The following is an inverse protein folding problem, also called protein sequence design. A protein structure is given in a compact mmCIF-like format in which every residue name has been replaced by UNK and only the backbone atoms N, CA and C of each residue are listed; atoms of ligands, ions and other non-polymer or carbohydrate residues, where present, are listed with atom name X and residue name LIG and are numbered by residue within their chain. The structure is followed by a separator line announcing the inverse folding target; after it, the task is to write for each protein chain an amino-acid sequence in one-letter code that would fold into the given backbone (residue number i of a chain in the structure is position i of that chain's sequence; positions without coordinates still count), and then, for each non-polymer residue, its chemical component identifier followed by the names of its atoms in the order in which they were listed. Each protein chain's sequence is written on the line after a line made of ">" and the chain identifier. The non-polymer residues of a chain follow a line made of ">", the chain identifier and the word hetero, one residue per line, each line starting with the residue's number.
data_IF_300493852698
#
_entry.id   IF_300493852698
#
_cell.length_a   1.000
_cell.length_b   1.000
_cell.length_c   1.000
_cell.angle_alpha   90.00
_cell.angle_beta   90.00
_cell.angle_gamma   90.00
#
_symmetry.space_group_name_H-M   'P 1'
#
loop_
_entity.id
_entity.type
_entity.pdbx_description
1 polymer ?
#
# COMPACT_ATOMS: atom_id res chain seq x y z
N UNK A 1 35.53 7.55 -19.61
CA UNK A 1 35.37 6.46 -19.08
C UNK A 1 34.05 5.53 -20.09
N UNK A 2 34.32 4.54 -20.34
CA UNK A 2 32.47 4.03 -21.03
C UNK A 2 31.90 3.18 -19.84
N UNK A 3 30.62 3.91 -19.95
CA UNK A 3 29.58 3.56 -18.76
C UNK A 3 29.16 1.91 -18.99
N UNK A 4 29.55 0.79 -18.67
CA UNK A 4 29.03 -0.37 -18.37
C UNK A 4 27.59 -0.26 -18.23
N UNK A 5 26.81 -0.51 -19.37
CA UNK A 5 25.40 -0.52 -19.40
C UNK A 5 24.57 -1.90 -19.18
N UNK A 6 25.32 -2.94 -19.24
CA UNK A 6 25.09 -3.86 -18.61
C UNK A 6 25.05 -4.36 -17.33
N UNK A 7 26.05 -4.28 -16.79
CA UNK A 7 26.39 -4.13 -15.51
C UNK A 7 24.91 -3.10 -14.63
N UNK A 8 24.85 -1.89 -15.06
CA UNK A 8 23.86 -1.04 -14.70
C UNK A 8 22.38 -1.54 -14.62
N UNK A 9 22.21 -2.28 -15.68
CA UNK A 9 20.75 -3.07 -16.00
C UNK A 9 20.75 -4.15 -14.88
N UNK A 10 21.80 -4.97 -15.00
CA UNK A 10 21.65 -5.98 -14.40
C UNK A 10 21.24 -5.63 -12.50
N UNK A 11 22.05 -4.51 -12.42
CA UNK A 11 21.99 -4.29 -11.07
C UNK A 11 20.79 -3.81 -10.53
N UNK A 12 19.87 -2.97 -11.69
CA UNK A 12 18.50 -2.44 -11.66
C UNK A 12 17.44 -3.23 -11.32
N UNK A 13 17.58 -4.29 -12.42
CA UNK A 13 16.88 -5.35 -12.52
C UNK A 13 17.07 -6.50 -11.13
N UNK A 14 18.02 -6.44 -10.63
CA UNK A 14 18.61 -7.48 -9.26
C UNK A 14 17.85 -6.57 -8.07
N UNK A 15 17.23 -4.83 -7.99
CA UNK A 15 16.79 -4.30 -6.83
C UNK A 15 15.85 -3.89 -6.83
N UNK A 16 14.78 -3.94 -8.45
CA UNK A 16 13.85 -4.19 -8.69
C UNK A 16 12.63 -5.87 -8.06
N UNK A 17 13.56 -6.65 -8.48
CA UNK A 17 13.05 -7.61 -8.11
C UNK A 17 12.93 -8.14 -6.09
N UNK A 18 14.08 -8.05 -5.81
CA UNK A 18 14.59 -7.54 -4.34
C UNK A 18 13.55 -6.79 -4.04
N UNK A 19 13.08 -5.95 -4.33
CA UNK A 19 12.00 -4.85 -4.17
C UNK A 19 10.40 -5.61 -4.05
N UNK A 20 10.46 -5.96 -5.02
CA UNK A 20 8.82 -6.84 -5.11
C UNK A 20 8.78 -8.31 -4.08
N UNK A 21 10.11 -9.00 -4.01
CA UNK A 21 10.20 -10.23 -2.53
C UNK A 21 9.86 -9.55 -1.72
N UNK A 22 10.36 -8.39 -1.01
CA UNK A 22 9.74 -7.23 0.22
C UNK A 22 8.52 -6.50 0.01
N UNK A 23 7.49 -6.75 -1.01
CA UNK A 23 6.25 -6.30 -1.17
C UNK A 23 5.66 -8.04 -0.93
N UNK A 24 6.00 -8.50 -1.68
CA UNK A 24 4.99 -10.23 -1.51
C UNK A 24 5.54 -10.60 0.00
N UNK A 25 6.34 -10.27 0.53
CA UNK A 25 6.57 -11.25 1.89
C UNK A 25 6.62 -10.06 2.86
N UNK A 26 5.65 -8.58 2.95
CA UNK A 26 4.91 -8.01 3.90
C UNK A 26 3.87 -9.09 4.43
N UNK A 27 3.58 -8.69 5.84
CA UNK A 27 1.87 -9.41 6.15
C UNK A 27 1.00 -8.75 5.13
N UNK A 28 0.04 -9.76 4.98
CA UNK A 28 -1.19 -9.13 3.76
C UNK A 28 -0.46 -9.68 2.77
N UNK A 29 0.30 -9.59 2.01
CA UNK A 29 1.44 -9.52 0.86
C UNK A 29 1.01 -7.65 0.30
N UNK A 30 0.62 -7.94 -1.01
CA UNK A 30 0.69 -6.59 -1.24
C UNK A 30 -0.19 -5.29 -1.32
N UNK A 31 -1.38 -5.79 -0.42
CA UNK A 31 -1.83 -5.12 0.34
C UNK A 31 -1.63 -4.65 1.63
N UNK A 32 -0.93 -5.29 1.92
CA UNK A 32 0.14 -5.21 3.53
C UNK A 32 0.85 -4.17 3.22
N UNK A 33 1.78 -4.30 2.14
CA UNK A 33 2.51 -3.40 2.03
C UNK A 33 2.44 -1.86 1.38
N UNK A 34 1.49 -2.00 0.37
CA UNK A 34 0.05 -0.41 0.58
C UNK A 34 -0.01 -0.12 1.39
N UNK A 35 -0.85 -0.74 2.61
CA UNK A 35 -1.36 0.01 3.91
C UNK A 35 -0.20 0.97 4.75
N UNK A 36 1.12 0.19 4.50
CA UNK A 36 2.53 0.38 4.94
C UNK A 36 2.78 1.30 4.62
N UNK A 37 2.91 1.49 3.48
CA UNK A 37 3.28 2.65 2.38
C UNK A 37 2.90 3.86 2.65
N UNK A 38 1.50 4.01 2.37
CA UNK A 38 0.70 5.10 2.51
C UNK A 38 0.33 5.87 3.68
N UNK A 39 0.83 5.03 5.48
CA UNK A 39 0.95 5.63 6.55
C UNK A 39 2.03 5.94 6.78
N UNK A 40 3.44 5.57 5.95
CA UNK A 40 4.58 5.97 6.18
C UNK A 40 5.11 7.38 6.17
N UNK A 41 5.26 7.97 6.59
CA UNK A 41 5.83 9.15 6.73
C UNK A 41 6.93 9.73 5.87
N UNK A 42 7.23 9.82 4.41
CA UNK A 42 8.14 9.99 3.67
C UNK A 42 9.20 11.03 4.05
N UNK A 43 8.98 12.25 4.74
CA UNK A 43 9.89 13.47 5.24
C UNK A 43 10.98 12.84 5.89
N UNK A 44 10.32 11.92 6.94
CA UNK A 44 11.50 11.44 7.71
C UNK A 44 12.21 10.04 7.45
N UNK A 45 12.42 9.58 6.27
CA UNK A 45 13.30 8.60 5.83
C UNK A 45 14.42 9.07 5.42
N UNK A 46 15.48 8.40 5.74
CA UNK A 46 16.88 8.63 5.04
C UNK A 46 16.85 8.45 3.49
N UNK A 47 17.97 8.87 3.01
CA UNK A 47 18.28 8.37 2.05
C UNK A 47 18.38 7.05 1.41
N UNK A 48 19.15 6.31 2.05
CA UNK A 48 18.56 4.55 2.09
C UNK A 48 17.28 4.21 2.41
N UNK A 49 16.59 4.35 3.24
CA UNK A 49 15.31 4.31 3.17
C UNK A 49 14.29 4.53 2.51
N UNK A 50 14.37 5.75 1.68
CA UNK A 50 13.93 5.99 0.68
C UNK A 50 14.13 5.82 -0.27
N UNK A 51 15.20 5.11 -0.65
CA UNK A 51 15.87 4.12 -2.03
C UNK A 51 15.35 3.07 -2.27
N UNK A 52 15.51 2.45 -0.76
CA UNK A 52 14.34 0.79 -0.44
C UNK A 52 12.83 1.26 -1.55
N UNK A 53 12.47 1.91 -0.65
CA UNK A 53 11.05 2.34 -0.23
C UNK A 53 11.06 2.79 -2.13
N UNK A 54 11.19 3.51 -2.69
CA UNK A 54 11.16 3.91 -4.21
C UNK A 54 11.32 2.94 -5.16
N UNK A 55 12.19 1.95 -5.03
CA UNK A 55 12.56 0.16 -6.07
C UNK A 55 11.00 -0.33 -5.32
N UNK A 56 10.31 -0.30 -4.13
CA UNK A 56 9.64 -0.68 -3.95
C UNK A 56 8.11 0.14 -4.29
N UNK A 57 8.08 0.99 -4.46
CA UNK A 57 6.76 1.94 -5.65
C UNK A 57 7.04 1.26 -6.68
N UNK A 58 8.26 1.57 -7.17
CA UNK A 58 8.34 1.15 -8.55
C UNK A 58 8.01 -0.21 -8.79
N UNK A 59 8.78 -0.88 -8.48
CA UNK A 59 7.97 -2.44 -8.44
C UNK A 59 6.88 -2.92 -8.07
N UNK A 60 6.13 -2.05 -7.22
CA UNK A 60 4.85 -2.35 -7.36
C UNK A 60 3.47 -2.81 -8.34
N UNK A 61 4.17 -1.48 -9.04
CA UNK A 61 3.37 -0.97 -10.56
C UNK A 61 3.89 -1.81 -11.70
N UNK A 62 5.33 -2.21 -11.95
CA UNK A 62 6.10 -2.86 -12.67
C UNK A 62 5.72 -4.54 -12.07
N UNK A 63 4.35 -4.87 -12.46
CA UNK A 63 4.10 -6.27 -12.77
C UNK A 63 4.90 -6.76 -13.72
N UNK A 64 5.88 -7.63 -13.34
CA UNK A 64 7.06 -8.43 -13.92
C UNK A 64 7.27 -8.77 -15.15
N UNK A 65 7.07 -8.07 -16.56
CA UNK A 65 7.53 -7.99 -17.61
C UNK A 65 8.31 -9.13 -17.38
N UNK A 66 8.44 -9.83 -17.94
CA UNK A 66 9.72 -11.24 -18.40
C UNK A 66 10.12 -10.52 -19.56
N UNK A 67 10.22 -9.51 -20.02
CA UNK A 67 10.81 -9.71 -21.76
C UNK A 67 11.89 -9.77 -22.06
N UNK A 68 12.00 -10.85 -22.94
CA UNK A 68 12.43 -11.77 -23.22
C UNK A 68 12.60 -11.31 -24.82
N UNK A 69 13.61 -10.09 -25.04
CA UNK A 69 14.05 -9.85 -26.41
C UNK A 69 12.79 -8.81 -27.68
N UNK A 70 12.15 -8.55 -26.87
CA UNK A 70 11.31 -7.74 -27.64
C UNK A 70 11.32 -6.03 -26.47
N UNK A 71 11.45 -5.01 -27.65
CA UNK A 71 11.80 -3.28 -26.52
C UNK A 71 10.26 -3.13 -27.43
N UNK A 72 9.43 -3.27 -26.38
CA UNK A 72 8.07 -2.19 -26.37
C UNK A 72 8.14 -0.90 -25.66
N UNK A 73 8.94 -0.25 -26.22
CA UNK A 73 8.94 1.43 -25.51
C UNK A 73 7.59 2.08 -25.11
N UNK A 74 7.13 1.85 -23.99
CA UNK A 74 5.68 2.52 -23.16
C UNK A 74 6.84 4.18 -22.95
N UNK A 75 5.63 5.03 -23.20
CA UNK A 75 6.37 6.17 -23.51
C UNK A 75 6.56 7.00 -22.20
N UNK A 76 6.22 6.28 -20.91
CA UNK A 76 6.49 6.83 -19.59
C UNK A 76 7.12 6.08 -18.76
N UNK A 77 8.60 6.46 -18.83
CA UNK A 77 9.41 6.45 -17.25
C UNK A 77 8.83 6.92 -16.25
N UNK A 78 9.18 6.80 -15.33
CA UNK A 78 9.23 7.83 -14.20
C UNK A 78 10.64 8.61 -14.72
N UNK A 79 11.16 9.55 -14.35
CA UNK A 79 12.64 10.17 -14.87
C UNK A 79 13.37 10.77 -13.29
N UNK A 80 14.45 10.41 -13.38
CA UNK A 80 15.68 11.16 -12.91
C UNK A 80 16.59 11.12 -14.11
N UNK A 81 17.15 12.16 -14.81
CA UNK A 81 18.29 12.60 -16.41
C UNK A 81 18.74 10.91 -16.57
N UNK A 82 17.78 10.67 -17.79
CA UNK A 82 18.20 10.24 -19.24
C UNK A 82 19.71 11.15 -19.59
N UNK A 83 20.52 10.34 -19.67
CA UNK A 83 21.53 10.89 -20.42
C UNK A 83 21.30 11.13 -21.98
N UNK A 84 21.39 12.23 -22.57
CA UNK A 84 20.94 12.27 -24.16
C UNK A 84 20.97 11.18 -24.84
N UNK A 85 20.12 10.79 -25.35
CA UNK A 85 20.10 9.83 -26.38
C UNK A 85 19.73 8.13 -25.89
N UNK A 86 19.70 8.40 -24.64
CA UNK A 86 19.20 6.85 -23.61
C UNK A 86 18.08 5.84 -23.14
N UNK A 87 17.93 5.13 -23.96
CA UNK A 87 16.45 4.30 -24.21
C UNK A 87 15.89 3.39 -22.66
N UNK A 88 17.05 3.84 -21.91
CA UNK A 88 17.03 3.26 -20.79
C UNK A 88 16.10 3.73 -19.67
N UNK A 89 14.84 3.49 -19.44
CA UNK A 89 13.64 3.19 -19.17
C UNK A 89 12.66 3.22 -17.16
N UNK A 90 14.53 2.76 -16.68
CA UNK A 90 14.11 2.02 -15.48
C UNK A 90 14.70 3.11 -14.02
N UNK A 91 13.36 3.96 -13.70
CA UNK A 91 13.27 5.00 -12.96
C UNK A 91 12.66 4.98 -11.67
N UNK A 92 13.17 5.40 -10.67
CA UNK A 92 12.51 5.52 -8.99
C UNK A 92 11.30 6.92 -9.34
N UNK A 93 10.05 6.78 -8.94
CA UNK A 93 9.45 7.50 -8.15
C UNK A 93 10.26 8.76 -7.59
N UNK A 94 10.71 10.22 -7.90
CA UNK A 94 10.80 11.19 -7.05
C UNK A 94 9.66 11.24 -5.26
N UNK A 95 10.13 11.98 -4.31
CA UNK A 95 9.49 11.90 -3.29
C UNK A 95 7.91 12.59 -3.59
N UNK A 96 8.14 13.96 -4.16
CA UNK A 96 6.75 14.33 -4.48
C UNK A 96 5.75 13.68 -5.05
N UNK A 97 6.13 12.92 -6.53
CA UNK A 97 5.27 11.70 -6.81
C UNK A 97 4.94 10.39 -5.82
N UNK A 98 5.76 9.88 -4.97
CA UNK A 98 5.40 9.24 -3.82
C UNK A 98 4.07 10.01 -3.03
N UNK A 99 4.24 11.31 -2.68
CA UNK A 99 3.81 12.02 -1.87
C UNK A 99 2.02 12.16 -2.69
N UNK A 100 1.81 12.38 -4.29
CA UNK A 100 0.99 12.51 -5.27
C UNK A 100 0.04 11.03 -4.94
N UNK A 101 0.86 9.96 -4.96
CA UNK A 101 0.20 8.47 -5.20
C UNK A 101 -0.38 8.26 -3.09
N UNK A 102 0.12 8.70 -2.33
CA UNK A 102 -0.16 8.30 -1.12
C UNK A 102 -1.53 9.45 -1.32
N UNK A 103 -1.75 10.61 -1.30
CA UNK A 103 -3.01 11.64 -1.70
C UNK A 103 -3.87 10.78 -2.71
N UNK A 104 -3.46 10.31 -3.91
CA UNK A 104 -4.60 9.59 -4.20
C UNK A 104 -5.17 8.40 -4.04
N UNK A 105 -4.22 7.69 -3.27
CA UNK A 105 -4.74 6.37 -2.72
C UNK A 105 -5.89 6.74 -1.35
N UNK A 106 -5.15 7.75 -0.78
CA UNK A 106 -6.04 7.96 0.75
C UNK A 106 -7.84 8.68 0.51
N UNK A 107 -7.20 9.57 -0.86
CA UNK A 107 -8.93 10.36 -0.95
C UNK A 107 -9.40 9.68 -1.74
N UNK A 108 -9.01 8.20 -2.48
CA UNK A 108 -9.88 7.03 -2.72
C UNK A 108 -10.36 6.05 -2.06
N UNK A 109 -9.50 5.84 -0.84
CA UNK A 109 -10.04 4.93 0.49
C UNK A 109 -11.17 6.15 1.07
N UNK A 110 -11.04 7.27 1.40
CA UNK A 110 -12.40 8.27 1.93
C UNK A 110 -13.82 8.29 0.84
N UNK A 111 -13.03 8.07 -0.25
CA UNK A 111 -14.87 8.56 -1.20
C UNK A 111 -15.28 7.02 -1.01
N UNK A 112 -14.46 5.84 -0.95
CA UNK A 112 -15.23 4.59 -0.81
C UNK A 112 -15.70 4.55 0.66
N UNK A 113 -15.31 4.72 1.99
CA UNK A 113 -15.92 4.85 3.22
C UNK A 113 -17.18 5.51 3.10
N UNK A 114 -16.97 6.61 2.48
CA UNK A 114 -17.99 8.04 2.52
C UNK A 114 -19.51 7.44 1.26
N UNK A 115 -18.79 7.17 0.56
CA UNK A 115 -20.13 6.95 -0.78
C UNK A 115 -20.35 5.49 -1.59
N UNK A 116 -19.45 4.61 -0.95
CA UNK A 116 -19.43 3.22 -0.98
C UNK A 116 -18.92 3.24 -2.34
N UNK A 117 -18.50 4.14 -3.57
CA UNK A 117 -17.71 4.30 -4.60
C UNK A 117 -16.41 5.16 -4.75
N UNK A 118 -15.81 5.14 -5.74
CA UNK A 118 -14.57 5.23 -6.01
C UNK A 118 -14.33 5.20 -7.73
N UNK A 119 -14.45 6.36 -8.36
CA UNK A 119 -14.49 6.43 -9.98
C UNK A 119 -12.47 7.16 -10.02
N UNK A 120 -12.13 6.06 -10.83
CA UNK A 120 -11.09 6.38 -11.25
C UNK A 120 -11.15 6.46 -12.75
N UNK A 121 -10.46 7.92 -13.55
CA UNK A 121 -10.44 8.12 -14.57
C UNK A 121 -9.13 8.10 -15.82
N UNK A 122 -9.24 7.18 -16.26
CA UNK A 122 -7.47 6.62 -17.11
C UNK A 122 -8.08 8.09 -18.83
N UNK A 123 -7.41 8.97 -19.17
CA UNK A 123 -7.87 9.85 -20.22
C UNK A 123 -7.09 8.89 -21.24
N UNK A 124 -5.80 8.51 -21.16
CA UNK A 124 -5.33 7.76 -21.79
C UNK A 124 -4.04 6.48 -21.54
N UNK A 125 -4.33 5.10 -21.80
CA UNK A 125 -3.81 3.91 -21.36
C UNK A 125 -3.47 3.10 -23.10
N UNK A 126 -2.25 2.88 -22.95
CA UNK A 126 -1.89 1.64 -23.78
C UNK A 126 -2.21 0.33 -23.30
N UNK A 127 -3.06 -0.89 -23.39
CA UNK A 127 -2.99 -1.91 -23.15
C UNK A 127 -2.01 -2.70 -24.34
N UNK A 128 -1.41 -3.65 -23.63
CA UNK A 128 -0.18 -4.23 -24.25
C UNK A 128 -0.86 -5.51 -23.73
N UNK A 129 -0.86 -6.62 -24.68
CA UNK A 129 -1.20 -7.93 -24.50
C UNK A 129 0.02 -8.70 -25.36
N UNK A 130 0.50 -9.55 -23.83
CA UNK A 130 1.48 -10.50 -24.76
C UNK A 130 0.74 -12.16 -24.75
N UNK A 131 1.29 -12.58 -25.98
CA UNK A 131 1.43 -13.94 -25.96
C UNK A 131 1.76 -14.93 -24.77
N UNK A 132 1.59 -16.03 -24.22
CA UNK A 132 2.72 -16.38 -23.36
C UNK A 132 3.79 -16.87 -24.04
N UNK A 133 4.92 -16.67 -23.06
CA UNK A 133 6.49 -17.20 -23.73
C UNK A 133 6.45 -18.80 -22.71
N UNK A 134 7.46 -19.92 -23.60
CA UNK A 134 7.24 -21.32 -22.85
C UNK A 134 7.08 -21.20 -21.58
N UNK A 135 6.38 -22.92 -21.70
CA UNK A 135 5.20 -23.54 -20.63
C UNK A 135 4.20 -21.90 -19.86
N UNK A 136 4.65 -21.05 -20.28
CA UNK A 136 3.20 -20.31 -19.41
C UNK A 136 1.93 -20.74 -20.43
N UNK A 137 0.34 -20.82 -19.91
CA UNK A 137 -0.37 -21.26 -20.33
C UNK A 137 -1.42 -19.99 -20.47
N UNK A 138 -0.99 -19.05 -19.97
CA UNK A 138 -1.49 -17.48 -20.09
C UNK A 138 -0.88 -16.32 -20.76
N UNK A 139 -0.93 -15.61 -21.29
CA UNK A 139 -0.25 -14.70 -21.55
C UNK A 139 -0.34 -12.95 -20.27
N UNK A 140 0.03 -12.39 -20.87
CA UNK A 140 0.38 -11.09 -19.74
C UNK A 140 -0.76 -9.60 -20.20
N UNK A 141 -0.73 -9.20 -19.43
CA UNK A 141 -1.92 -7.63 -19.54
C UNK A 141 -0.65 -6.39 -19.02
N UNK A 142 -0.34 -5.73 -19.92
CA UNK A 142 0.40 -4.56 -18.87
C UNK A 142 -0.72 -2.90 -19.67
N UNK A 143 -0.70 -2.56 -19.00
CA UNK A 143 -1.15 -0.89 -19.23
C UNK A 143 -0.42 0.28 -18.68
N UNK A 144 0.13 0.78 -19.80
CA UNK A 144 1.27 1.87 -19.67
C UNK A 144 0.47 3.65 -20.10
N UNK A 145 0.77 4.29 -19.52
CA UNK A 145 0.40 5.63 -19.57
C UNK A 145 1.32 6.44 -19.04
N UNK A 146 1.50 8.20 -19.88
CA UNK A 146 2.26 9.12 -19.40
C UNK A 146 2.82 9.74 -18.66
N UNK A 147 1.71 9.10 -17.20
CA UNK A 147 1.82 9.50 -15.77
C UNK A 147 1.87 7.96 -15.16
N UNK A 148 3.17 7.78 -14.56
CA UNK A 148 3.11 6.73 -13.82
C UNK A 148 2.24 6.44 -12.09
N UNK A 149 1.68 7.59 -11.56
CA UNK A 149 0.99 7.70 -10.60
C UNK A 149 -0.37 6.79 -11.18
N UNK A 150 -1.03 7.35 -12.55
CA UNK A 150 -1.53 6.44 -12.73
C UNK A 150 -1.82 5.04 -13.40
N UNK A 151 -0.68 4.66 -13.40
CA UNK A 151 -0.33 3.36 -13.13
C UNK A 151 -0.55 2.41 -12.15
N UNK A 152 0.13 3.27 -10.76
CA UNK A 152 -0.04 2.74 -9.27
C UNK A 152 -1.63 2.70 -9.60
N UNK A 153 -2.60 4.17 -9.87
CA UNK A 153 -3.99 3.91 -9.39
C UNK A 153 -4.68 2.79 -10.39
N UNK A 154 -4.60 2.20 -11.32
CA UNK A 154 -4.52 1.43 -12.23
C UNK A 154 -4.28 -0.08 -11.40
N UNK A 155 -3.51 -0.24 -10.64
CA UNK A 155 -3.04 -1.08 -9.82
C UNK A 155 -3.89 -1.10 -8.42
N UNK A 156 -3.93 0.19 -7.95
CA UNK A 156 -4.97 0.20 -6.60
C UNK A 156 -6.08 -0.34 -6.93
N UNK A 157 -7.07 0.27 -7.87
CA UNK A 157 -8.29 -0.30 -8.50
C UNK A 157 -8.40 -1.99 -8.52
N UNK A 158 -7.21 -2.46 -8.77
CA UNK A 158 -7.48 -3.86 -8.91
C UNK A 158 -7.30 -4.35 -7.73
N UNK A 159 -6.42 -3.56 -7.07
CA UNK A 159 -6.43 -4.27 -5.13
C UNK A 159 -7.91 -4.29 -4.52
N UNK A 160 -8.61 -2.87 -4.87
CA UNK A 160 -9.36 -2.79 -3.94
C UNK A 160 -10.71 -4.04 -4.80
N UNK A 161 -10.95 -4.33 -5.83
CA UNK A 161 -11.76 -5.29 -5.92
C UNK A 161 -11.75 -6.74 -4.97
N UNK A 162 -10.70 -6.62 -4.25
CA UNK A 162 -10.51 -8.34 -3.70
C UNK A 162 -10.07 -7.71 -1.96
N UNK A 163 -9.99 -6.20 -1.59
CA UNK A 163 -10.03 -5.99 -0.48
C UNK A 163 -10.78 -4.48 -0.03
N UNK A 164 -11.58 -4.16 -1.17
CA UNK A 164 -12.08 -3.01 -0.97
C UNK A 164 -12.72 -3.09 0.80
N UNK A 165 -13.81 -4.22 0.97
CA UNK A 165 -14.75 -4.33 2.59
C UNK A 165 -13.97 -4.65 3.50
N UNK A 166 -12.42 -4.68 3.43
CA UNK A 166 -11.92 -5.44 4.56
C UNK A 166 -10.68 -4.28 4.88
N UNK A 167 -10.41 -3.13 3.95
CA UNK A 167 -9.58 -2.05 4.17
C UNK A 167 -10.18 -0.64 5.19
N UNK A 168 -10.09 -0.87 6.48
CA UNK A 168 -10.79 -0.69 7.39
C UNK A 168 -10.05 1.06 8.14
N UNK A 169 -10.33 2.53 8.56
CA UNK A 169 -9.88 2.94 9.86
C UNK A 169 -10.32 2.75 11.11
N UNK A 170 -9.16 2.02 11.91
CA UNK A 170 -9.23 1.80 13.23
C UNK A 170 -9.81 3.23 13.97
N UNK A 171 -10.96 3.22 14.39
CA UNK A 171 -12.01 4.57 15.29
C UNK A 171 -11.06 5.69 16.27
N UNK A 172 -10.44 4.04 16.82
CA UNK A 172 -9.69 4.75 18.36
C UNK A 172 -7.97 5.14 17.90
N UNK A 173 -7.50 4.65 16.87
CA UNK A 173 -5.84 5.67 16.46
C UNK A 173 -6.01 5.58 14.73
N UNK A 174 -7.03 5.59 14.49
CA UNK A 174 -6.90 6.10 13.09
C UNK A 174 -6.03 5.50 12.23
N UNK A 175 -5.50 4.59 12.52
CA UNK A 175 -4.52 3.63 11.83
C UNK A 175 -5.47 2.72 10.45
N UNK A 176 -5.06 2.78 9.65
CA UNK A 176 -5.56 2.12 8.10
C UNK A 176 -5.28 0.58 8.10
N UNK A 177 -5.64 0.00 8.60
CA UNK A 177 -5.56 -1.39 8.61
C UNK A 177 -6.40 -2.29 7.73
N UNK A 178 -5.63 -4.08 7.48
CA UNK A 178 -6.97 -4.97 6.81
C UNK A 178 -7.43 -5.78 7.55
N UNK A 179 -8.63 -5.83 7.97
CA UNK A 179 -9.82 -6.47 8.60
C UNK A 179 -9.22 -8.04 8.54
N UNK A 180 -9.11 -8.92 8.90
CA UNK A 180 -9.35 -10.26 8.80
C UNK A 180 -10.61 -10.67 9.00
N UNK A 181 -11.56 -10.28 10.11
CA UNK A 181 -12.71 -10.52 10.28
C UNK A 181 -13.62 -9.38 9.55
N UNK A 182 -15.20 -9.59 9.45
CA UNK A 182 -16.35 -8.96 8.91
C UNK A 182 -16.49 -7.71 9.55
N UNK A 183 -16.10 -8.32 11.38
CA UNK A 183 -16.65 -8.16 12.59
C UNK A 183 -15.76 -7.16 12.96
N UNK A 184 -14.28 -6.85 12.77
CA UNK A 184 -13.80 -6.40 13.01
C UNK A 184 -13.70 -4.69 12.69
N UNK A 185 -13.79 -4.31 14.29
CA UNK A 185 -13.65 -2.49 14.18
C UNK A 185 -12.63 -2.14 14.58
N UNK A 186 -11.48 -2.76 15.03
CA UNK A 186 -10.02 -1.94 15.86
C UNK A 186 -8.84 -2.76 15.06
N UNK A 187 -8.14 -2.20 14.65
CA UNK A 187 -6.97 -2.49 14.46
C UNK A 187 -6.27 -3.80 15.07
N UNK A 188 -6.39 -4.09 16.29
CA UNK A 188 -5.74 -4.75 16.76
C UNK A 188 -6.09 -5.09 18.63
N UNK A 189 -5.79 -6.27 18.82
CA UNK A 189 -6.48 -6.60 20.61
C UNK A 189 -5.82 -5.10 20.86
N UNK A 190 -4.82 -4.64 21.37
CA UNK A 190 -4.50 -3.67 21.85
C UNK A 190 -5.50 -2.12 21.67
N UNK A 191 -5.87 -1.56 20.83
CA UNK A 191 -6.68 -0.55 20.56
C UNK A 191 -8.21 -0.89 21.41
N UNK A 192 -8.72 -2.04 20.77
CA UNK A 192 -9.63 -3.07 21.37
C UNK A 192 -9.64 -3.37 23.00
N UNK A 193 -9.14 -3.57 23.56
CA UNK A 193 -8.65 -3.62 25.51
C UNK A 193 -8.46 -2.22 25.70
N UNK A 194 -8.12 -0.96 24.91
CA UNK A 194 -8.17 0.38 25.72
C UNK A 194 -9.23 1.04 25.51
N UNK A 195 -10.34 0.51 24.53
CA UNK A 195 -11.74 1.03 24.28
C UNK A 195 -12.61 0.07 25.46
N UNK A 196 -12.44 -1.34 25.99
CA UNK A 196 -13.35 -2.15 26.67
C UNK A 196 -12.57 -1.49 28.29
N UNK A 197 -11.32 -1.02 28.60
CA UNK A 197 -11.13 -0.43 29.87
C UNK A 197 -11.83 0.90 30.12
N UNK A 198 -11.49 1.46 28.92
CA UNK A 198 -12.30 3.00 29.58
C UNK A 198 -13.66 3.01 29.84
N UNK A 199 -14.54 2.16 28.73
CA UNK A 199 -16.13 1.92 28.75
C UNK A 199 -16.23 1.00 30.31
N UNK A 200 -15.22 0.56 30.88
CA UNK A 200 -15.95 -0.07 32.20
C UNK A 200 -15.29 0.99 32.97
N UNK A 201 -14.08 1.82 32.90
CA UNK A 201 -13.71 2.48 34.13
C UNK A 201 -15.10 3.65 34.29
N UNK A 202 -15.59 4.36 32.80
CA UNK A 202 -16.30 5.19 32.46
C UNK A 202 -17.98 4.55 33.70
N UNK A 203 -18.45 3.25 33.01
CA UNK A 203 -19.26 3.05 34.04
C UNK A 203 -19.34 2.24 35.24
N UNK A 204 -18.29 2.24 35.55
CA UNK A 204 -17.72 2.28 37.15
C UNK A 204 -17.69 3.77 37.84
N UNK A 205 -16.63 4.35 37.70
CA UNK A 205 -17.04 5.49 37.70
C UNK A 205 -18.45 6.70 37.76
N UNK A 206 -19.66 5.97 37.24
CA UNK A 206 -20.58 6.20 37.28
C UNK A 206 -21.39 5.65 38.67
N UNK A 207 -21.09 4.79 39.46
CA UNK A 207 -21.82 4.10 40.32
C UNK A 207 -20.65 4.29 41.53
N UNK A 208 -20.82 5.28 42.51
CA UNK A 208 -20.47 5.40 43.99
C UNK A 208 -21.21 4.57 44.88
N UNK A 209 -22.52 4.33 44.58
CA UNK A 209 -23.28 3.76 45.15
C UNK A 209 -23.63 2.58 46.41
N UNK A 210 -22.91 1.45 45.64
CA UNK A 210 -23.18 0.13 46.07
C UNK A 210 -22.24 -0.51 47.18
N UNK A 211 -21.45 0.20 47.66
CA UNK A 211 -20.67 -0.26 49.17
C UNK A 211 -20.83 -0.20 50.30
N UNK A 212 -22.30 0.01 50.75
CA UNK A 212 -22.69 0.49 52.02
C UNK A 212 -23.80 -0.36 52.77
N UNK A 213 -23.64 -1.35 51.98
CA UNK A 213 -25.14 -2.36 52.74
C UNK A 213 -24.56 -3.46 53.12
N UNK A 214 -23.23 -3.86 53.42
CA UNK A 214 -23.02 -5.35 54.42
C UNK A 214 -22.80 -4.97 56.00
N UNK A 215 -24.27 -4.97 56.53
CA UNK A 215 -25.14 -5.02 57.59
C UNK A 215 -24.43 -5.32 58.62
N UNK A 216 -24.25 -4.62 59.57
CA UNK A 216 -24.33 -4.96 61.09
C UNK A 216 -25.42 -5.50 61.49
N UNK A 217 -24.80 -6.81 61.90
CA UNK A 217 -25.55 -7.85 62.83
C UNK A 217 -25.15 -7.46 63.82
N UNK A 218 -25.72 -6.16 64.81
CA UNK A 218 -26.04 -6.60 66.09
C UNK A 218 -26.69 -7.93 66.90
N UNK A 219 -26.46 -8.13 67.89
CA UNK A 219 -27.23 -8.83 69.15
C UNK A 219 -25.86 -9.94 69.78
N UNK A 220 -25.70 -9.33 71.13
CA UNK A 220 -26.83 -9.20 72.51
C UNK A 220 -27.18 -9.95 72.45
N UNK A 221 -26.95 -11.06 73.54
CA UNK A 221 -28.01 -12.17 74.42
C UNK A 221 -27.04 -13.44 74.62
#
# INVERSE_FOLDING_TARGET
>A
MPVDRAAIYDQFHGEMKKARERILTTPDGEVGWLLKFIQTDLDTLTASEWTVLAFEIASFVDDVAIRRGADIATEAGWSVRALPGDGFRGTLPSRGEAKEIQAMVLGSLEKLWKNAVAAFTFPQFTIIVTLPIEDARKGSVFVATKRKVKEFEYRFAHLLMDYSGRIRRCPECQRIYLAIRVDQIYCGPRCQTRVATRKWRENHKADPGKESHRGKKRRQG
#
